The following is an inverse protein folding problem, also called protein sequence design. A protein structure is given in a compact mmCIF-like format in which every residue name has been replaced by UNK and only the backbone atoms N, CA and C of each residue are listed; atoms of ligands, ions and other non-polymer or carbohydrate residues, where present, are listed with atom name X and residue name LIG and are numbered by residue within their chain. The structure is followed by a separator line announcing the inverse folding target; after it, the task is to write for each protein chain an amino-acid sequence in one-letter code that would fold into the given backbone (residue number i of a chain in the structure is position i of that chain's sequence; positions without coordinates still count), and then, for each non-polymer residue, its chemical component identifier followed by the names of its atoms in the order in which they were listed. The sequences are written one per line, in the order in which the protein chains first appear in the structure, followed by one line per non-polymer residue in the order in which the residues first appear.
data_IF_594118319916
#
_entry.id   IF_594118319916
#
_cell.length_a   1.000
_cell.length_b   1.000
_cell.length_c   1.000
_cell.angle_alpha   90.00
_cell.angle_beta   90.00
_cell.angle_gamma   90.00
#
_symmetry.space_group_name_H-M   'P 1'
#
loop_
_entity.id
_entity.type
_entity.pdbx_description
1 polymer ?
#
# COMPACT_ATOMS: atom_id res chain seq x y z
N UNK A 1 8.26 7.39 18.47
CA UNK A 1 8.45 8.16 17.47
C UNK A 1 8.31 7.94 16.16
N UNK A 2 7.69 8.42 15.38
CA UNK A 2 7.36 8.41 13.82
C UNK A 2 8.26 9.27 13.15
N UNK A 3 9.29 9.08 12.53
CA UNK A 3 10.18 9.69 11.56
C UNK A 3 9.48 10.19 11.21
N UNK A 4 9.00 11.14 11.02
CA UNK A 4 8.83 12.15 9.94
C UNK A 4 9.96 12.32 8.93
N UNK A 5 10.18 10.92 8.06
CA UNK A 5 11.01 11.48 6.65
C UNK A 5 10.75 12.31 6.13
N UNK A 6 11.85 13.29 6.15
CA UNK A 6 11.88 14.33 4.56
C UNK A 6 11.87 13.71 3.77
N UNK A 7 11.14 13.75 2.56
CA UNK A 7 10.60 13.04 1.65
C UNK A 7 12.05 13.27 0.50
N UNK A 8 11.94 15.06 0.90
CA UNK A 8 13.14 15.64 -0.01
C UNK A 8 14.60 15.41 0.21
N UNK A 9 14.81 15.19 1.58
CA UNK A 9 16.31 14.19 1.92
C UNK A 9 16.53 13.00 1.20
N UNK A 10 15.40 12.48 0.88
CA UNK A 10 15.18 10.70 0.89
C UNK A 10 15.37 10.94 -0.65
N UNK A 11 15.08 11.59 -1.49
CA UNK A 11 14.97 11.58 -2.69
C UNK A 11 16.38 12.09 -3.87
N UNK A 12 16.92 11.25 -4.23
CA UNK A 12 18.62 11.25 -5.28
C UNK A 12 18.15 11.37 -6.69
N UNK A 13 17.97 12.39 -7.73
CA UNK A 13 17.81 12.76 -8.89
C UNK A 13 19.25 11.96 -9.11
N UNK A 14 19.08 11.08 -9.91
CA UNK A 14 20.37 9.95 -10.81
C UNK A 14 20.80 10.27 -12.15
N UNK A 15 19.74 11.14 -12.49
CA UNK A 15 20.04 11.87 -13.99
C UNK A 15 19.34 13.26 -14.68
N UNK A 16 19.75 13.94 -15.47
CA UNK A 16 19.46 15.04 -15.74
C UNK A 16 19.74 16.17 -14.39
N UNK A 17 19.19 17.35 -15.06
CA UNK A 17 19.64 18.58 -14.15
C UNK A 17 17.57 19.20 -14.36
N UNK A 18 17.41 18.85 -12.90
CA UNK A 18 15.74 19.46 -13.15
C UNK A 18 15.71 20.90 -12.55
N UNK A 19 14.92 21.55 -12.60
CA UNK A 19 15.40 23.07 -12.42
C UNK A 19 14.44 22.84 -10.15
N UNK A 20 14.71 23.62 -9.52
CA UNK A 20 14.54 22.80 -8.02
C UNK A 20 12.85 23.55 -8.20
N UNK A 21 12.55 24.23 -8.97
CA UNK A 21 10.81 24.36 -9.11
C UNK A 21 10.25 22.90 -9.61
N UNK A 22 10.99 22.34 -10.29
CA UNK A 22 10.25 20.96 -10.75
C UNK A 22 10.41 19.71 -9.94
N UNK A 23 11.10 19.54 -8.82
CA UNK A 23 11.55 18.91 -8.24
C UNK A 23 10.60 18.66 -7.25
N UNK A 24 10.76 20.47 -6.30
CA UNK A 24 9.41 20.66 -5.48
C UNK A 24 8.14 20.06 -5.83
N UNK A 25 7.76 20.78 -7.05
CA UNK A 25 6.29 20.18 -7.58
C UNK A 25 6.18 18.56 -7.77
N UNK A 26 7.29 17.74 -8.17
CA UNK A 26 7.36 16.37 -8.12
C UNK A 26 7.29 15.42 -6.38
N UNK A 27 7.57 16.54 -5.48
CA UNK A 27 7.67 15.77 -4.12
C UNK A 27 6.46 16.39 -3.64
N UNK A 28 5.77 17.77 -3.97
CA UNK A 28 4.20 17.62 -3.42
C UNK A 28 3.18 16.85 -4.00
N UNK A 29 3.34 16.43 -5.35
CA UNK A 29 2.52 15.10 -5.84
C UNK A 29 2.55 13.90 -4.85
N UNK A 30 3.86 12.87 -4.82
CA UNK A 30 4.76 12.01 -3.83
C UNK A 30 4.25 12.39 -2.56
N UNK A 31 4.43 13.02 -2.14
CA UNK A 31 4.01 13.83 -0.55
C UNK A 31 2.04 13.41 -0.66
N UNK A 32 1.03 14.17 -1.69
CA UNK A 32 0.19 13.89 -1.64
C UNK A 32 -0.66 12.31 -2.01
N UNK A 33 0.14 11.61 -3.55
CA UNK A 33 -0.14 10.65 -3.27
C UNK A 33 0.42 9.21 -1.90
N UNK A 34 1.32 9.69 -1.34
CA UNK A 34 1.55 9.02 0.19
C UNK A 34 0.13 9.16 0.97
N UNK A 35 -0.29 10.39 1.27
CA UNK A 35 -1.51 10.47 2.01
C UNK A 35 -2.27 9.94 1.44
N UNK A 36 -2.92 9.93 0.77
CA UNK A 36 -4.18 9.23 0.09
C UNK A 36 -3.61 7.82 0.03
N UNK A 37 -2.49 6.91 -0.21
CA UNK A 37 -2.38 6.08 0.47
C UNK A 37 -2.26 5.65 1.49
N UNK A 38 -1.98 6.39 2.54
CA UNK A 38 -2.01 5.68 3.88
C UNK A 38 -3.49 5.77 4.41
N UNK A 39 -4.21 6.69 3.82
CA UNK A 39 -6.02 6.38 4.29
C UNK A 39 -6.62 5.42 3.99
N UNK A 40 -6.28 4.68 2.21
CA UNK A 40 -6.75 3.68 1.68
C UNK A 40 -6.28 2.66 2.48
N UNK A 41 -4.67 2.42 3.02
CA UNK A 41 -4.36 1.19 3.63
C UNK A 41 -5.34 1.36 5.32
N UNK A 42 -5.66 2.20 5.61
CA UNK A 42 -6.94 2.57 6.72
C UNK A 42 -7.71 1.77 6.60
N UNK A 43 -8.51 1.91 5.36
CA UNK A 43 -10.11 0.77 4.79
C UNK A 43 -9.39 -0.41 4.02
N UNK A 44 -8.23 -0.92 3.71
CA UNK A 44 -8.28 -2.56 3.80
C UNK A 44 -8.78 -3.46 4.44
N UNK A 45 -9.66 -3.77 4.47
CA UNK A 45 -10.53 -4.59 4.39
C UNK A 45 -9.83 -6.15 4.21
N UNK A 46 -9.84 -6.91 5.57
CA UNK A 46 -9.10 -8.37 6.12
C UNK A 46 -9.66 -9.28 4.87
N UNK A 47 -8.93 -9.55 3.73
CA UNK A 47 -9.55 -10.75 2.58
C UNK A 47 -10.14 -11.79 3.48
N UNK A 48 -11.30 -11.79 2.74
CA UNK A 48 -12.51 -12.75 3.26
C UNK A 48 -12.27 -14.81 3.20
N UNK A 49 -11.27 -14.36 2.53
CA UNK A 49 -10.37 -15.79 2.16
C UNK A 49 -9.21 -15.99 2.71
N UNK A 50 -9.47 -17.06 2.80
CA UNK A 50 -7.93 -18.03 3.39
C UNK A 50 -6.82 -18.36 2.55
N UNK A 51 -7.33 -18.24 1.09
CA UNK A 51 -6.73 -17.99 0.47
C UNK A 51 -5.29 -17.39 -0.15
N UNK A 52 -5.39 -16.36 0.21
CA UNK A 52 -4.34 -14.90 -0.12
C UNK A 52 -2.74 -15.49 1.17
N UNK A 53 -3.33 -16.08 2.15
CA UNK A 53 -2.10 -16.60 3.34
C UNK A 53 -0.77 -16.77 2.78
N UNK A 54 -0.16 -16.59 2.87
CA UNK A 54 1.49 -16.61 2.50
C UNK A 54 1.78 -18.32 2.83
N UNK A 55 2.02 -18.69 2.27
CA UNK A 55 1.96 -20.14 2.29
C UNK A 55 3.02 -21.06 3.16
N UNK A 56 4.19 -20.21 3.40
CA UNK A 56 5.06 -20.68 4.69
C UNK A 56 4.57 -20.33 5.99
N UNK A 57 4.05 -19.45 6.40
CA UNK A 57 2.70 -18.89 7.20
C UNK A 57 1.75 -19.78 7.49
N UNK A 58 1.07 -20.77 6.44
CA UNK A 58 0.14 -21.97 6.86
C UNK A 58 0.47 -23.04 7.66
N UNK A 59 0.68 -22.90 8.88
CA UNK A 59 1.23 -23.86 9.89
C UNK A 59 -0.18 -24.25 10.41
N UNK A 60 -1.93 -23.69 10.11
CA UNK A 60 -2.96 -23.89 10.76
C UNK A 60 -3.70 -23.97 9.51
N UNK A 61 -4.97 -24.89 9.92
CA UNK A 61 -5.65 -25.32 8.92
C UNK A 61 -6.70 -24.01 7.96
N UNK A 62 -6.80 -24.70 7.07
CA UNK A 62 -7.07 -24.13 5.90
C UNK A 62 -8.70 -24.78 6.16
N UNK A 63 -9.52 -23.95 6.68
CA UNK A 63 -10.78 -23.79 6.86
C UNK A 63 -11.84 -24.08 5.76
N UNK A 64 -12.57 -25.28 5.61
CA UNK A 64 -13.53 -25.72 4.44
C UNK A 64 -14.49 -24.51 4.51
N UNK A 65 -15.37 -24.34 3.19
CA UNK A 65 -16.94 -23.44 3.59
C UNK A 65 -16.90 -22.74 2.46
N UNK A 66 -18.11 -22.35 2.81
CA UNK A 66 -18.70 -21.25 1.40
C UNK A 66 -18.19 -19.85 1.53
N UNK A 67 -17.59 -19.11 0.75
CA UNK A 67 -16.53 -18.00 0.88
C UNK A 67 -14.95 -18.38 0.76
N UNK A 68 -14.63 -19.40 1.65
CA UNK A 68 -13.30 -19.97 1.91
C UNK A 68 -12.63 -19.74 0.65
N UNK A 69 -12.92 -19.67 -0.34
CA UNK A 69 -12.07 -19.92 -1.82
C UNK A 69 -12.74 -19.01 -2.96
N UNK A 70 -12.94 -17.60 -1.79
CA UNK A 70 -13.53 -16.69 -2.98
C UNK A 70 -11.91 -16.34 -3.19
N UNK A 71 -12.48 -14.98 -4.28
CA UNK A 71 -11.64 -14.12 -4.41
C UNK A 71 -11.23 -12.97 -3.54
N UNK A 72 -10.07 -12.20 -3.81
CA UNK A 72 -9.27 -11.66 -2.29
C UNK A 72 -10.34 -10.20 -2.11
N UNK A 73 -10.80 -9.85 -3.32
CA UNK A 73 -11.55 -7.99 -2.57
C UNK A 73 -12.89 -8.51 -3.70
N UNK A 74 -13.97 -8.88 -3.09
CA UNK A 74 -15.32 -7.92 -3.91
C UNK A 74 -15.70 -6.99 -3.53
N UNK A 75 -15.48 -5.92 -4.60
CA UNK A 75 -15.87 -4.66 -4.49
C UNK A 75 -17.80 -4.62 -4.40
N UNK A 76 -18.46 -3.90 -3.66
CA UNK A 76 -19.78 -3.76 -3.41
C UNK A 76 -20.68 -4.64 -3.03
N UNK A 77 -20.25 -5.27 -2.11
CA UNK A 77 -20.92 -6.00 -0.66
C UNK A 77 -20.18 -5.50 0.59
N UNK A 78 -21.09 -4.62 0.89
CA UNK A 78 -20.82 -4.30 2.85
C UNK A 78 -21.92 -4.41 3.54
#
# INVERSE_FOLDING_TARGET
MSEELNLAESIKVVSGNPTPQELAAVIAILEATQAEQAAEKKLAKQPSSSWNRNSGNLRGNLLPGFGQWQAQYRLGMD
#
